data_IF_123232895637
#
_entry.id   IF_123232895637
#
_cell.length_a   1.000
_cell.length_b   1.000
_cell.length_c   1.000
_cell.angle_alpha   90.00
_cell.angle_beta   90.00
_cell.angle_gamma   90.00
#
_symmetry.space_group_name_H-M   'P 1'
#
loop_
_entity.id
_entity.type
_entity.pdbx_description
1 polymer ?
#
# COMPACT_ATOMS: atom_id res chain seq x y z
N UNK A 1 -29.75 6.22 1.56
CA UNK A 1 -29.42 7.32 1.00
C UNK A 1 -28.67 7.93 -0.44
N UNK A 2 -29.13 8.55 -1.39
CA UNK A 2 -27.96 8.65 -2.48
C UNK A 2 -27.62 9.79 -2.33
N UNK A 3 -26.24 9.85 -2.36
CA UNK A 3 -25.34 11.19 -2.47
C UNK A 3 -24.76 11.23 -3.47
N UNK A 4 -25.47 12.64 -3.81
CA UNK A 4 -25.30 13.23 -5.24
C UNK A 4 -23.99 14.35 -5.19
N UNK A 5 -23.38 14.11 -5.03
CA UNK A 5 -22.41 14.60 -5.63
C UNK A 5 -21.82 14.74 -7.22
N UNK A 6 -21.71 15.89 -7.25
CA UNK A 6 -20.76 16.20 -8.87
C UNK A 6 -19.11 16.06 -8.38
N UNK A 7 -18.75 15.97 -9.86
CA UNK A 7 -17.01 16.08 -9.56
C UNK A 7 -16.44 17.54 -9.38
N UNK A 8 -17.19 17.98 -9.80
CA UNK A 8 -16.65 19.78 -9.55
C UNK A 8 -16.36 20.04 -7.88
N UNK A 9 -16.73 18.84 -6.72
CA UNK A 9 -17.37 19.43 -5.51
C UNK A 9 -16.01 18.71 -4.79
N UNK A 10 -15.27 17.67 -5.35
CA UNK A 10 -14.01 17.47 -4.71
C UNK A 10 -12.76 18.47 -4.95
N UNK A 11 -12.24 18.02 -3.66
CA UNK A 11 -10.75 19.04 -3.55
C UNK A 11 -9.36 18.73 -4.37
N UNK A 12 -9.80 17.67 -4.63
CA UNK A 12 -8.43 16.78 -5.25
C UNK A 12 -8.78 14.92 -5.60
N UNK A 13 -7.78 14.77 -5.90
CA UNK A 13 -7.84 12.99 -6.22
C UNK A 13 -6.45 12.42 -5.94
N UNK A 14 -6.85 11.15 -4.21
CA UNK A 14 -5.21 10.13 -4.19
C UNK A 14 -5.60 9.18 -5.24
N UNK A 15 -4.60 8.79 -5.17
CA UNK A 15 -4.16 7.12 -6.43
C UNK A 15 -2.92 6.63 -4.80
N UNK A 16 -2.88 5.65 -5.61
CA UNK A 16 -1.63 4.66 -4.81
C UNK A 16 -0.18 5.07 -6.04
N UNK A 17 0.79 5.03 -5.62
CA UNK A 17 1.84 4.78 -6.20
C UNK A 17 2.04 3.88 -6.47
N UNK A 18 2.25 3.09 -6.14
CA UNK A 18 3.08 1.94 -5.59
C UNK A 18 3.22 1.24 -4.91
N UNK A 19 3.90 -0.11 -4.57
CA UNK A 19 4.50 -1.23 -5.32
C UNK A 19 3.00 -1.82 -5.79
N UNK A 20 2.68 -2.30 -6.90
CA UNK A 20 1.58 -2.96 -7.16
C UNK A 20 1.19 -3.34 -8.94
N UNK A 21 0.12 -3.93 -9.09
CA UNK A 21 -0.06 -4.22 -10.60
C UNK A 21 0.56 -3.42 -11.42
N UNK A 22 1.22 -3.46 -11.93
CA UNK A 22 1.71 -2.23 -13.32
C UNK A 22 0.30 -1.97 -14.28
N UNK A 23 -0.46 -3.10 -14.78
CA UNK A 23 -1.31 -2.59 -15.53
C UNK A 23 -2.30 -1.48 -14.73
N UNK A 24 -2.94 -1.67 -13.47
CA UNK A 24 -3.59 -1.55 -12.35
C UNK A 24 -3.21 -0.07 -11.78
N UNK A 25 -1.85 -0.17 -11.61
CA UNK A 25 -1.63 1.45 -11.57
C UNK A 25 -1.57 2.39 -12.64
N UNK A 26 -1.32 1.65 -13.86
CA UNK A 26 -1.73 3.00 -15.06
C UNK A 26 -2.80 3.05 -15.24
N UNK A 27 -3.84 2.27 -15.31
CA UNK A 27 -5.06 2.98 -15.61
C UNK A 27 -5.79 3.06 -14.82
N UNK A 28 -5.32 2.98 -13.40
CA UNK A 28 -6.17 4.38 -12.20
C UNK A 28 -5.03 5.44 -12.07
N UNK A 29 -3.79 5.76 -12.85
CA UNK A 29 -3.50 7.29 -12.81
C UNK A 29 -3.56 7.52 -14.13
N UNK A 30 -4.29 6.59 -14.97
CA UNK A 30 -4.66 8.04 -16.54
C UNK A 30 -6.04 8.26 -16.27
N UNK A 31 -6.70 7.42 -15.35
CA UNK A 31 -8.55 7.53 -15.07
C UNK A 31 -8.30 9.06 -14.20
N UNK A 32 -7.16 9.02 -12.80
CA UNK A 32 -7.07 10.02 -12.24
C UNK A 32 -6.68 11.10 -13.28
N UNK A 33 -5.49 11.29 -14.00
CA UNK A 33 -5.68 12.49 -14.81
C UNK A 33 -6.41 12.94 -15.35
N UNK A 34 -7.37 12.47 -16.38
CA UNK A 34 -8.25 12.73 -16.92
C UNK A 34 -9.64 13.62 -16.02
N UNK A 35 -10.08 12.94 -14.83
CA UNK A 35 -10.60 14.08 -13.74
C UNK A 35 -10.05 15.24 -13.43
N UNK A 36 -8.71 14.72 -12.91
CA UNK A 36 -8.26 15.81 -12.56
C UNK A 36 -7.74 17.19 -13.44
N UNK A 37 -7.54 16.96 -15.10
CA UNK A 37 -7.03 18.00 -16.18
C UNK A 37 -9.04 18.47 -16.39
N UNK A 38 -9.91 17.72 -16.33
CA UNK A 38 -11.29 18.12 -16.83
C UNK A 38 -11.86 19.05 -15.17
N UNK A 39 -11.39 19.34 -13.86
CA UNK A 39 -11.83 19.79 -13.08
C UNK A 39 -10.89 20.56 -12.48
N UNK A 40 -9.33 20.64 -12.75
CA UNK A 40 -8.59 21.31 -12.72
C UNK A 40 -7.93 21.27 -11.03
N UNK A 41 -8.45 19.75 -10.39
CA UNK A 41 -8.30 19.48 -9.31
C UNK A 41 -6.88 18.82 -8.92
N UNK A 42 -5.89 18.88 -8.14
CA UNK A 42 -4.84 18.26 -7.20
C UNK A 42 -4.77 16.98 -7.66
N UNK A 43 -3.91 16.13 -7.84
CA UNK A 43 -3.71 15.04 -7.49
C UNK A 43 -2.39 14.78 -6.67
N UNK A 44 -2.72 13.95 -5.30
CA UNK A 44 -2.21 13.58 -4.35
C UNK A 44 -1.66 11.97 -4.94
N UNK A 45 -0.23 11.49 -4.38
CA UNK A 45 0.04 10.11 -4.57
C UNK A 45 0.08 9.28 -3.05
N UNK A 46 0.12 8.52 -3.09
CA UNK A 46 -0.17 7.87 -1.47
C UNK A 46 0.81 6.18 -1.60
N UNK A 47 2.20 5.84 -1.31
CA UNK A 47 2.76 4.61 -1.11
C UNK A 47 1.87 3.53 -0.63
N UNK A 48 1.60 2.48 -2.05
CA UNK A 48 0.69 1.28 -1.24
C UNK A 48 0.86 0.42 -0.17
N UNK A 49 2.22 0.32 0.05
CA UNK A 49 2.52 0.25 0.91
C UNK A 49 2.54 0.82 2.76
N UNK A 50 2.38 2.48 2.78
CA UNK A 50 2.15 3.21 3.81
C UNK A 50 0.49 2.86 3.93
N UNK A 51 -0.35 2.74 2.79
CA UNK A 51 -1.86 2.66 2.69
C UNK A 51 -2.01 1.16 3.27
N UNK A 52 -1.42 0.27 3.47
CA UNK A 52 -1.60 -0.60 3.77
C UNK A 52 -1.19 -1.10 5.22
N UNK A 53 -0.22 -0.16 5.99
CA UNK A 53 0.56 -0.01 7.21
C UNK A 53 -0.98 0.97 8.14
N UNK A 54 -1.52 1.73 7.27
CA UNK A 54 -2.10 3.20 8.08
C UNK A 54 -3.38 2.53 9.06
N UNK A 55 -4.06 1.37 9.17
CA UNK A 55 -5.15 1.19 9.67
C UNK A 55 -4.54 0.43 11.06
N UNK A 56 -2.87 -0.54 10.88
CA UNK A 56 -2.48 -0.94 12.05
C UNK A 56 -1.60 0.11 12.66
N UNK A 57 -0.88 1.57 12.47
CA UNK A 57 -0.32 2.41 13.01
C UNK A 57 -0.78 2.82 14.46
N UNK A 58 0.30 3.35 14.91
CA UNK A 58 0.02 3.95 16.41
C UNK A 58 -0.75 3.02 17.45
N UNK A 59 -0.63 2.33 17.43
CA UNK A 59 -0.84 0.90 18.46
C UNK A 59 0.43 0.41 19.43
N UNK A 60 1.40 1.21 18.91
CA UNK A 60 2.69 0.25 19.72
C UNK A 60 3.23 -0.43 19.14
N UNK A 61 3.20 -1.07 18.23
CA UNK A 61 3.50 -2.32 17.79
C UNK A 61 3.88 -2.37 16.63
N UNK A 62 5.31 -3.02 16.05
CA UNK A 62 5.59 -2.92 14.67
C UNK A 62 4.65 -3.31 13.75
N UNK A 63 5.04 -3.04 12.58
CA UNK A 63 3.74 -3.46 11.33
C UNK A 63 5.17 -4.15 10.18
N UNK A 64 4.58 -4.05 9.74
CA UNK A 64 4.98 -4.88 8.27
C UNK A 64 4.08 -4.77 7.13
N UNK A 65 4.02 -4.01 6.07
CA UNK A 65 3.26 -4.01 5.32
C UNK A 65 3.54 -4.49 4.05
N UNK A 66 3.00 -5.89 3.56
CA UNK A 66 3.36 -6.17 2.57
C UNK A 66 2.26 -6.70 1.40
N UNK A 67 3.16 -6.94 -0.10
CA UNK A 67 1.86 -6.80 -0.61
C UNK A 67 2.58 -7.99 -2.16
N UNK A 68 1.71 -8.75 -2.61
CA UNK A 68 2.63 -9.39 -3.89
C UNK A 68 3.31 -8.63 -4.81
N UNK A 69 3.96 -8.88 -4.95
CA UNK A 69 4.93 -8.05 -6.34
C UNK A 69 5.27 -9.44 -6.92
N UNK A 70 4.89 -10.05 -8.09
CA UNK A 70 5.44 -10.85 -9.18
C UNK A 70 4.84 -11.82 -8.54
N UNK A 71 5.40 -13.00 -9.21
CA UNK A 71 4.76 -14.33 -8.80
C UNK A 71 5.01 -15.35 -7.21
N UNK A 72 6.62 -14.67 -7.09
CA UNK A 72 6.99 -15.76 -6.28
C UNK A 72 7.61 -14.62 -5.14
N UNK A 73 7.71 -13.50 -5.52
CA UNK A 73 8.13 -12.80 -4.13
C UNK A 73 7.17 -11.43 -4.06
N UNK A 74 7.59 -10.71 -2.86
CA UNK A 74 6.07 -9.83 -1.87
C UNK A 74 7.30 -8.25 -2.31
N UNK A 75 6.85 -7.36 -1.86
CA UNK A 75 7.38 -5.99 -1.62
C UNK A 75 6.45 -5.89 -0.32
N UNK A 76 7.66 -5.18 0.54
CA UNK A 76 7.22 -4.88 1.92
C UNK A 76 7.95 -3.70 2.27
N UNK A 77 7.43 -3.30 3.50
CA UNK A 77 7.66 -2.12 3.88
C UNK A 77 7.89 -2.40 5.95
N UNK A 78 8.56 -2.35 6.93
CA UNK A 78 8.71 -1.88 8.06
C UNK A 78 8.37 -1.13 8.63
N UNK A 79 7.88 -0.59 9.78
CA UNK A 79 7.33 0.33 10.31
C UNK A 79 7.57 -0.08 12.45
N UNK A 80 8.17 0.45 12.36
CA UNK A 80 8.82 0.23 13.70
C UNK A 80 7.54 0.63 15.03
N UNK A 81 7.48 0.69 16.49
CA UNK A 81 6.40 0.94 17.58
C UNK A 81 6.15 1.96 17.70
N UNK A 82 6.56 3.20 16.89
CA UNK A 82 6.68 4.90 17.17
C UNK A 82 5.61 4.98 15.23
N UNK A 83 5.36 4.16 14.85
CA UNK A 83 5.05 4.42 13.33
C UNK A 83 5.80 4.64 12.52
N UNK A 84 7.19 4.91 12.76
CA UNK A 84 8.48 5.14 11.44
C UNK A 84 8.18 4.47 10.83
N UNK A 85 8.68 4.71 9.52
CA UNK A 85 8.90 3.69 8.55
C UNK A 85 10.73 3.54 8.70
N UNK A 86 11.10 2.52 8.55
CA UNK A 86 12.35 2.04 8.79
C UNK A 86 12.97 1.30 7.41
N UNK A 87 12.32 0.80 6.67
CA UNK A 87 12.38 -0.27 5.26
C UNK A 87 11.53 0.35 4.11
N UNK A 88 12.27 0.43 3.31
CA UNK A 88 11.46 1.25 2.02
C UNK A 88 11.76 0.58 0.95
N UNK A 89 10.64 -0.20 1.03
CA UNK A 89 9.46 -0.92 -0.41
C UNK A 89 10.60 -2.21 -0.98
N UNK A 90 11.15 -3.16 -0.07
CA UNK A 90 12.30 -4.02 -0.98
C UNK A 90 11.81 -5.18 -1.40
N UNK A 91 11.62 -6.00 -2.33
CA UNK A 91 10.85 -6.77 -3.07
C UNK A 91 12.11 -8.26 -2.39
N UNK A 92 11.23 -9.18 -2.39
CA UNK A 92 11.95 -10.34 -2.06
C UNK A 92 11.34 -11.51 -1.43
N UNK A 93 11.91 -12.46 -1.43
CA UNK A 93 10.86 -14.23 -1.43
C UNK A 93 10.37 -13.86 -0.20
N UNK A 94 8.88 -14.32 0.29
CA UNK A 94 8.50 -14.96 1.68
C UNK A 94 9.27 -15.39 2.44
N UNK A 95 9.99 -16.33 2.38
CA UNK A 95 11.06 -16.95 2.83
C UNK A 95 11.84 -16.34 3.35
N UNK A 96 12.61 -15.61 2.72
CA UNK A 96 13.99 -14.67 2.99
C UNK A 96 13.25 -13.23 4.01
N UNK A 97 11.97 -12.83 3.32
CA UNK A 97 11.31 -12.01 4.49
C UNK A 97 11.18 -12.30 5.90
N UNK A 98 10.16 -13.58 5.84
CA UNK A 98 10.33 -14.58 7.56
C UNK A 98 11.62 -14.16 8.20
N UNK A 99 12.69 -14.43 7.37
CA UNK A 99 13.86 -14.78 7.94
C UNK A 99 14.61 -13.13 8.70
N UNK A 100 14.17 -12.22 7.91
CA UNK A 100 14.67 -11.14 8.25
C UNK A 100 13.72 -10.71 9.54
N UNK A 101 12.54 -11.17 9.71
CA UNK A 101 11.85 -10.84 10.73
C UNK A 101 11.45 -10.97 12.36
N UNK A 102 12.63 -10.71 12.84
CA UNK A 102 13.38 -11.38 14.07
C UNK A 102 12.06 -10.52 15.36
N UNK A 103 11.05 -9.86 15.16
CA UNK A 103 10.38 -9.33 16.03
C UNK A 103 8.89 -9.83 15.91
N UNK A 104 8.05 -9.44 16.86
CA UNK A 104 6.46 -9.49 16.55
C UNK A 104 5.97 -8.41 16.20
N UNK A 105 5.56 -8.70 14.58
CA UNK A 105 4.81 -7.90 13.86
C UNK A 105 3.42 -8.06 13.35
N UNK A 106 2.89 -7.23 13.23
CA UNK A 106 1.06 -7.55 13.34
C UNK A 106 0.29 -7.85 11.95
N UNK A 107 1.74 -8.39 10.75
CA UNK A 107 1.17 -8.93 9.75
C UNK A 107 1.23 -10.53 9.68
N UNK A 108 1.89 -10.74 10.59
CA UNK A 108 2.34 -12.52 10.73
C UNK A 108 0.90 -13.22 10.00
N UNK A 109 -0.98 -13.03 10.11
CA UNK A 109 -1.33 -14.17 9.56
C UNK A 109 -1.26 -13.52 7.98
N UNK A 110 -0.99 -12.41 7.13
CA UNK A 110 -1.03 -11.92 6.15
C UNK A 110 0.12 -13.17 5.51
N UNK A 111 1.66 -12.65 6.19
CA UNK A 111 2.32 -13.74 5.58
C UNK A 111 1.92 -14.96 5.26
N UNK A 112 1.52 -15.77 6.78
CA UNK A 112 1.07 -17.40 6.75
C UNK A 112 0.45 -17.74 5.98
N UNK A 113 -1.01 -16.85 5.47
CA UNK A 113 -1.63 -16.86 3.97
C UNK A 113 -1.25 -16.96 2.44
N UNK A 114 0.46 -16.00 2.61
CA UNK A 114 1.17 -16.59 1.16
C UNK A 114 1.87 -17.24 1.79
N UNK A 115 2.45 -17.80 2.45
CA UNK A 115 3.16 -19.32 2.13
C UNK A 115 2.29 -20.11 2.16
N UNK A 116 1.23 -20.34 2.95
CA UNK A 116 0.35 -21.71 2.23
C UNK A 116 -0.59 -21.69 1.53
N UNK A 117 -0.57 -20.42 0.44
CA UNK A 117 -1.05 -20.36 -0.77
C UNK A 117 -0.07 -20.98 -1.78
N UNK A 118 0.98 -20.81 -2.14
CA UNK A 118 1.82 -21.10 -2.82
C UNK A 118 2.31 -22.72 -2.95
#
# INVERSE_FOLDING_TARGET
>A
MHNRYGLNEFEGICIAAGPGGFSSLRVGMSVAKGISIANSIPIASVGTLDLEASPHLGNGSAVCAIIPSGRYDVAYALFNKNSERIVEDPNTSPEELVSKINQPTLSAEKVYQLIQGL
#
